data_IF_157887412039
#
_entry.id   IF_157887412039
#
_cell.length_a   1.000
_cell.length_b   1.000
_cell.length_c   1.000
_cell.angle_alpha   90.00
_cell.angle_beta   90.00
_cell.angle_gamma   90.00
#
_symmetry.space_group_name_H-M   'P 1'
#
loop_
_entity.id
_entity.type
_entity.pdbx_description
1 polymer ?
#
# COMPACT_ATOMS: atom_id res chain seq x y z
N UNK A 1 -9.88 -8.26 10.22
CA UNK A 1 -9.10 -8.58 10.02
C UNK A 1 -8.19 -8.39 8.75
N UNK A 2 -6.94 -7.87 7.92
CA UNK A 2 -6.39 -7.27 7.15
C UNK A 2 -5.83 -8.60 5.88
N UNK A 3 -6.36 -8.83 5.13
CA UNK A 3 -6.09 -9.91 4.43
C UNK A 3 -5.03 -9.44 3.18
N UNK A 4 -4.01 -10.29 3.28
CA UNK A 4 -2.87 -9.88 2.13
C UNK A 4 -3.17 -10.85 0.88
N UNK A 5 -3.04 -9.66 -0.46
CA UNK A 5 -3.15 -10.37 -1.82
C UNK A 5 -1.99 -11.08 -2.49
N UNK A 6 -1.48 -11.92 -1.87
CA UNK A 6 -0.27 -13.32 -2.09
C UNK A 6 -0.36 -14.35 -3.37
N UNK A 7 -1.24 -14.25 -4.31
CA UNK A 7 -0.65 -15.47 -5.55
C UNK A 7 -0.07 -15.40 -6.38
N UNK A 8 0.28 -14.18 -7.20
CA UNK A 8 0.29 -14.34 -8.44
C UNK A 8 1.42 -13.03 -8.35
N UNK A 9 1.61 -11.80 -7.21
CA UNK A 9 2.82 -11.40 -7.26
C UNK A 9 4.34 -11.94 -6.93
N UNK A 10 4.13 -13.02 -6.23
CA UNK A 10 5.39 -13.52 -5.31
C UNK A 10 6.29 -14.32 -6.50
N UNK A 11 5.69 -14.85 -7.39
CA UNK A 11 6.09 -15.63 -8.73
C UNK A 11 7.07 -14.73 -9.24
N UNK A 12 6.12 -13.70 -9.33
CA UNK A 12 7.11 -12.28 -10.10
C UNK A 12 8.12 -11.67 -9.34
N UNK A 13 7.81 -11.34 -8.32
CA UNK A 13 8.73 -10.52 -7.54
C UNK A 13 10.29 -11.43 -6.95
N UNK A 14 9.83 -12.69 -7.08
CA UNK A 14 10.70 -13.98 -6.91
C UNK A 14 11.60 -14.33 -8.32
N UNK A 15 11.24 -14.02 -9.39
CA UNK A 15 11.86 -13.72 -10.90
C UNK A 15 13.03 -12.54 -10.83
N UNK A 16 12.05 -11.92 -10.62
CA UNK A 16 12.81 -10.18 -10.49
C UNK A 16 14.18 -10.02 -9.50
N UNK A 17 14.07 -10.76 -8.41
CA UNK A 17 15.06 -10.85 -7.65
C UNK A 17 16.37 -12.05 -8.07
N UNK A 18 15.78 -12.65 -9.05
CA UNK A 18 16.74 -13.53 -9.21
C UNK A 18 17.70 -12.65 -10.36
N UNK A 19 17.50 -11.99 -11.23
CA UNK A 19 18.01 -11.20 -12.33
C UNK A 19 19.07 -9.77 -11.62
N UNK A 20 18.54 -9.16 -10.51
CA UNK A 20 19.03 -8.50 -10.31
C UNK A 20 20.39 -8.12 -9.26
N UNK A 21 21.25 -8.17 -9.24
CA UNK A 21 22.71 -8.09 -8.84
C UNK A 21 22.46 -6.50 -8.47
N UNK A 22 22.99 -6.79 -6.75
CA UNK A 22 23.30 -5.72 -5.98
C UNK A 22 23.17 -4.29 -5.83
N UNK A 23 22.09 -3.91 -6.65
CA UNK A 23 21.21 -2.55 -6.32
C UNK A 23 19.76 -2.97 -6.59
N UNK A 24 19.25 -2.73 -5.50
CA UNK A 24 17.81 -3.43 -5.04
C UNK A 24 17.25 -1.69 -5.21
N UNK A 25 17.26 -1.76 -6.91
CA UNK A 25 15.57 -0.89 -6.70
C UNK A 25 14.63 -1.89 -7.21
N UNK A 26 13.85 -1.35 -6.05
CA UNK A 26 12.33 -1.75 -5.62
C UNK A 26 11.58 -1.25 -6.69
N UNK A 27 10.91 -2.29 -7.88
CA UNK A 27 9.88 -1.31 -8.65
C UNK A 27 8.64 -1.13 -7.77
N UNK A 28 8.14 -0.20 -8.43
CA UNK A 28 6.98 0.00 -8.01
C UNK A 28 5.64 -0.40 -8.13
N UNK A 29 4.53 -0.85 -7.89
CA UNK A 29 3.25 -1.62 -8.42
C UNK A 29 2.63 -1.10 -9.59
N UNK A 30 2.97 0.13 -9.78
CA UNK A 30 2.23 0.64 -11.67
C UNK A 30 3.46 0.31 -12.58
N UNK A 31 5.04 0.09 -12.14
CA UNK A 31 5.91 0.60 -13.02
C UNK A 31 5.70 -2.07 -13.48
N UNK A 32 5.19 -2.63 -12.25
CA UNK A 32 5.62 -3.77 -12.48
C UNK A 32 4.19 -4.34 -13.45
N UNK A 33 3.16 -3.41 -13.43
CA UNK A 33 1.91 -3.87 -13.84
C UNK A 33 1.01 -2.86 -15.08
N UNK A 34 0.42 -3.10 -15.96
CA UNK A 34 -0.07 -1.76 -17.02
C UNK A 34 -1.39 -1.57 -16.24
N UNK A 35 -1.86 -0.52 -16.30
CA UNK A 35 -3.71 0.01 -16.16
C UNK A 35 -4.58 -1.07 -15.96
N UNK A 36 -4.57 -1.64 -17.51
CA UNK A 36 -5.33 -3.06 -17.86
C UNK A 36 -5.34 -4.24 -16.64
N UNK A 37 -4.38 -4.59 -16.74
CA UNK A 37 -4.02 -5.36 -15.43
C UNK A 37 -4.06 -5.14 -14.17
N UNK A 38 -3.73 -3.97 -13.29
CA UNK A 38 -4.32 -3.62 -12.05
C UNK A 38 -5.63 -3.34 -12.03
N UNK A 39 -6.31 -2.53 -12.83
CA UNK A 39 -7.90 -2.05 -12.77
C UNK A 39 -8.86 -3.45 -13.11
N UNK A 40 -8.05 -4.53 -13.99
CA UNK A 40 -9.03 -5.99 -13.78
C UNK A 40 -8.43 -6.76 -12.21
N UNK A 41 -7.30 -6.28 -11.86
CA UNK A 41 -6.91 -7.13 -10.11
C UNK A 41 -7.79 -6.93 -9.13
N UNK A 42 -8.31 -5.55 -9.18
CA UNK A 42 -8.92 -4.02 -7.86
C UNK A 42 -10.39 -5.09 -8.97
N UNK A 43 -10.80 -5.24 -10.12
CA UNK A 43 -12.63 -5.15 -10.18
C UNK A 43 -12.72 -6.81 -9.81
N UNK A 44 -11.49 -7.37 -9.87
CA UNK A 44 -11.95 -9.10 -9.65
C UNK A 44 -12.19 -9.08 -7.97
N UNK A 45 -11.00 -8.59 -7.00
CA UNK A 45 -10.91 -8.32 -5.59
C UNK A 45 -12.81 -7.72 -5.18
N UNK A 46 -12.72 -6.75 -5.86
CA UNK A 46 -13.88 -6.08 -5.27
C UNK A 46 -15.09 -6.47 -5.84
N UNK A 47 -15.22 -7.21 -6.48
CA UNK A 47 -16.17 -8.10 -6.84
C UNK A 47 -16.70 -9.47 -6.07
N UNK A 48 -15.93 -9.98 -5.72
CA UNK A 48 -15.38 -11.23 -4.66
C UNK A 48 -15.91 -10.73 -2.95
N UNK A 49 -15.17 -9.73 -2.56
CA UNK A 49 -15.54 -9.16 -1.21
C UNK A 49 -15.44 -7.55 -1.28
N UNK A 50 -17.15 -7.80 -1.74
CA UNK A 50 -17.56 -6.34 -1.84
C UNK A 50 -17.64 -5.20 -0.45
N UNK A 51 -17.34 -5.62 0.76
CA UNK A 51 -16.94 -5.26 2.05
C UNK A 51 -15.37 -4.86 2.31
N UNK A 52 -14.67 -5.01 1.48
CA UNK A 52 -12.95 -4.70 1.44
C UNK A 52 -13.09 -4.21 0.29
N UNK A 53 -11.57 -3.17 0.57
CA UNK A 53 -10.96 -2.00 -0.29
C UNK A 53 -9.69 -2.54 -0.28
N UNK A 54 -8.99 -2.58 -1.69
CA UNK A 54 -7.82 -2.84 -2.44
C UNK A 54 -6.96 -1.55 -2.19
N UNK A 55 -5.86 -2.14 -1.70
CA UNK A 55 -4.96 -1.03 -0.94
C UNK A 55 -3.68 -1.73 -1.49
N UNK A 56 -2.83 -0.72 -1.80
CA UNK A 56 -1.05 -0.93 -2.30
C UNK A 56 -0.65 0.73 -0.92
N UNK A 57 0.63 -0.74 -0.78
CA UNK A 57 1.51 0.30 0.64
C UNK A 57 3.27 0.78 0.25
N UNK A 58 3.64 1.48 -0.59
CA UNK A 58 4.69 1.46 -0.47
C UNK A 58 5.96 2.15 -0.17
N UNK A 59 6.98 1.94 0.28
CA UNK A 59 7.61 3.24 0.84
C UNK A 59 7.98 4.46 -0.37
N UNK A 60 7.99 5.48 0.37
CA UNK A 60 8.37 6.97 -0.47
C UNK A 60 9.86 7.03 -1.06
N UNK A 61 10.03 6.97 -2.09
CA UNK A 61 11.31 6.97 -2.77
C UNK A 61 12.45 8.24 -2.08
N UNK A 62 11.47 9.07 -1.07
CA UNK A 62 12.87 9.63 -0.23
C UNK A 62 12.74 9.48 0.68
N UNK A 63 12.70 8.42 1.31
CA UNK A 63 12.71 7.84 2.57
C UNK A 63 13.26 6.86 2.94
N UNK A 64 14.73 6.67 3.35
CA UNK A 64 15.59 5.91 3.71
C UNK A 64 15.50 4.83 5.14
N UNK A 65 15.44 5.57 6.17
CA UNK A 65 14.89 4.93 7.21
C UNK A 65 14.63 4.33 7.84
N UNK A 66 13.34 3.71 7.28
CA UNK A 66 12.37 2.71 7.73
C UNK A 66 12.71 1.84 6.20
N UNK A 67 12.30 0.23 7.16
CA UNK A 67 12.55 -0.83 6.01
C UNK A 67 11.80 -0.83 5.16
N UNK A 68 11.82 -1.35 4.09
CA UNK A 68 10.97 -1.83 2.78
C UNK A 68 9.77 -2.75 3.72
N UNK A 69 8.54 -2.39 3.18
CA UNK A 69 7.27 -3.45 3.59
C UNK A 69 7.33 -4.58 2.75
N UNK A 70 7.22 -5.94 3.24
CA UNK A 70 7.24 -7.37 2.40
C UNK A 70 6.42 -7.58 1.35
N UNK A 71 4.88 -6.69 2.13
CA UNK A 71 3.73 -7.13 1.60
C UNK A 71 3.07 -5.78 1.01
N UNK A 72 2.72 -5.12 0.24
CA UNK A 72 2.59 -4.10 -0.66
C UNK A 72 1.10 -3.89 -1.07
N UNK A 73 0.47 -4.89 -1.03
CA UNK A 73 -1.19 -5.45 -1.56
C UNK A 73 -1.78 -5.76 -0.10
N UNK A 74 -3.00 -5.07 0.06
CA UNK A 74 -4.26 -5.35 1.08
C UNK A 74 -5.24 -5.22 0.92
N UNK A 75 -5.90 -6.57 1.29
CA UNK A 75 -7.86 -6.19 1.27
C UNK A 75 -8.20 -5.47 2.43
N UNK A 76 -8.35 -4.42 2.56
CA UNK A 76 -8.76 -4.07 3.97
C UNK A 76 -10.35 -3.53 4.51
N UNK A 77 -11.10 -4.39 5.34
CA UNK A 77 -12.34 -3.40 5.42
C UNK A 77 -12.90 -2.34 5.60
N UNK A 78 -14.25 -1.91 4.92
CA UNK A 78 -14.27 -0.64 4.43
C UNK A 78 -14.78 0.06 5.79
N UNK A 79 -14.74 -0.50 6.47
CA UNK A 79 -15.12 0.04 8.21
C UNK A 79 -14.06 0.38 9.02
N UNK A 80 -13.24 0.04 8.83
CA UNK A 80 -11.94 0.53 9.68
C UNK A 80 -11.28 1.95 9.69
N UNK A 81 -10.90 2.58 10.40
CA UNK A 81 -10.30 3.82 9.76
C UNK A 81 -8.96 3.70 9.85
N UNK A 82 -8.43 4.63 8.99
CA UNK A 82 -7.11 4.95 8.64
C UNK A 82 -6.18 4.68 10.00
N UNK A 83 -6.61 5.40 11.02
CA UNK A 83 -5.26 5.07 12.71
C UNK A 83 -4.98 3.40 12.35
N UNK A 84 -6.43 2.47 12.55
CA UNK A 84 -6.13 1.59 12.86
C UNK A 84 -5.35 0.36 11.82
N UNK A 85 -5.67 1.04 10.21
CA UNK A 85 -4.73 0.51 9.20
C UNK A 85 -3.34 0.98 9.45
N UNK A 86 -2.60 2.10 9.50
CA UNK A 86 -1.64 2.73 10.27
C UNK A 86 -1.19 2.03 11.19
N UNK A 87 -1.84 1.37 12.20
CA UNK A 87 -0.84 0.72 13.31
C UNK A 87 -1.02 -0.75 12.82
N UNK A 88 -1.94 -1.51 11.61
CA UNK A 88 -1.20 -2.54 11.10
C UNK A 88 -0.04 -2.55 10.10
N UNK A 89 -0.05 -1.41 9.60
CA UNK A 89 1.46 -1.16 8.94
C UNK A 89 2.64 -0.85 9.69
N UNK A 90 2.53 -0.29 11.02
CA UNK A 90 3.74 0.01 11.89
C UNK A 90 4.22 -1.36 12.17
N UNK A 91 3.51 -2.31 12.47
CA UNK A 91 3.31 -3.84 12.99
C UNK A 91 4.13 -4.30 12.01
N UNK A 92 3.84 -4.08 10.84
CA UNK A 92 3.97 -5.21 10.05
C UNK A 92 5.89 -4.32 9.31
N UNK A 93 6.24 -3.42 10.05
CA UNK A 93 7.14 -2.67 9.73
C UNK A 93 7.89 -3.41 10.57
N UNK A 94 7.99 -3.76 11.78
CA UNK A 94 8.14 -4.11 13.15
C UNK A 94 9.15 -2.63 13.74
N UNK A 95 8.15 -1.35 14.06
CA UNK A 95 8.46 -0.23 14.39
C UNK A 95 7.78 0.22 15.99
N UNK A 96 8.92 0.27 16.39
CA UNK A 96 7.92 0.98 17.97
C UNK A 96 7.20 2.23 18.16
N UNK A 97 6.83 2.62 19.04
CA UNK A 97 5.87 3.86 19.34
C UNK A 97 6.78 4.93 19.08
N UNK A 98 8.19 4.99 19.37
CA UNK A 98 9.02 6.21 19.47
C UNK A 98 9.52 6.88 18.18
N UNK A 99 9.48 5.34 16.82
CA UNK A 99 9.31 5.25 15.33
C UNK A 99 8.44 6.13 14.49
N UNK A 100 8.63 7.60 14.27
CA UNK A 100 7.23 8.28 13.43
C UNK A 100 7.30 7.45 12.11
N UNK A 101 5.77 7.21 11.99
CA UNK A 101 5.05 7.08 10.81
C UNK A 101 4.20 7.36 9.86
N UNK A 102 4.14 7.76 8.94
CA UNK A 102 3.23 8.48 8.29
C UNK A 102 2.91 8.03 6.77
N UNK A 103 1.60 8.05 6.57
CA UNK A 103 1.17 7.55 5.21
C UNK A 103 0.12 8.75 4.52
N UNK A 104 0.71 8.86 2.90
CA UNK A 104 0.24 9.65 2.37
C UNK A 104 -0.54 8.64 1.32
N UNK A 105 -1.73 9.50 1.02
CA UNK A 105 -2.24 8.69 0.03
C UNK A 105 -1.68 9.90 -1.46
N UNK A 106 -2.30 9.60 -2.83
CA UNK A 106 -1.74 9.54 -3.68
C UNK A 106 -1.22 11.11 -4.62
N UNK A 107 -1.93 11.80 -3.95
CA UNK A 107 -1.98 13.48 -3.64
C UNK A 107 -1.20 14.29 -2.52
N UNK A 108 -0.18 13.17 -1.68
CA UNK A 108 0.40 13.49 -0.39
C UNK A 108 -0.17 13.99 0.27
N UNK A 109 -1.44 13.92 0.40
CA UNK A 109 -2.41 14.47 1.58
C UNK A 109 -2.14 13.19 2.90
N UNK A 110 -2.22 14.06 4.31
CA UNK A 110 -2.23 13.09 5.34
C UNK A 110 -3.67 13.00 5.88
N UNK A 111 -4.74 11.65 6.34
CA UNK A 111 -5.77 11.97 6.22
C UNK A 111 -5.66 11.46 7.84
N UNK A 112 -6.99 12.40 9.01
CA UNK A 112 -7.09 12.04 10.34
C UNK A 112 -7.35 10.71 10.55
N UNK A 113 -6.25 10.32 11.66
CA UNK A 113 -6.88 8.72 11.95
C UNK A 113 -8.31 8.01 12.37
N UNK A 114 -9.53 9.08 12.66
CA UNK A 114 -10.16 8.64 12.75
C UNK A 114 -11.44 8.53 11.34
N UNK A 115 -10.81 9.23 10.42
CA UNK A 115 -11.58 8.97 9.25
C UNK A 115 -11.66 7.19 8.18
N UNK A 116 -12.85 7.18 7.99
CA UNK A 116 -12.75 5.85 7.79
C UNK A 116 -12.42 5.58 6.52
N UNK A 117 -12.01 3.98 6.32
CA UNK A 117 -11.46 3.38 4.91
C UNK A 117 -12.20 4.00 3.68
N UNK A 118 -13.46 3.16 3.72
CA UNK A 118 -14.19 3.58 2.73
C UNK A 118 -14.56 5.21 1.79
N UNK A 119 -14.74 5.66 2.88
CA UNK A 119 -14.64 7.53 2.96
C UNK A 119 -13.34 7.72 2.13
N UNK A 120 -12.12 7.32 2.23
CA UNK A 120 -10.98 8.02 1.96
C UNK A 120 -10.60 6.92 0.50
N UNK A 121 -11.48 5.74 0.10
CA UNK A 121 -10.95 5.46 -1.24
C UNK A 121 -12.36 5.98 -1.68
N UNK A 122 -13.17 6.09 -2.03
CA UNK A 122 -14.21 6.86 -2.43
C UNK A 122 -13.60 8.41 -3.14
N UNK A 123 -12.64 8.55 -2.16
CA UNK A 123 -12.24 10.40 -2.71
C UNK A 123 -10.79 10.28 -3.18
N UNK A 124 -10.22 8.98 -2.89
CA UNK A 124 -8.92 8.81 -3.36
C UNK A 124 -8.68 7.75 -4.17
N UNK A 125 -9.58 6.72 -4.78
CA UNK A 125 -9.14 6.01 -5.29
C UNK A 125 -8.50 6.22 -6.63
N UNK A 126 -7.37 5.54 -7.06
CA UNK A 126 -7.11 5.55 -8.51
C UNK A 126 -8.26 5.16 -9.54
N UNK A 127 -8.06 5.94 -11.04
CA UNK A 127 -8.86 4.89 -11.87
C UNK A 127 -8.73 3.50 -12.07
N UNK A 128 -8.02 3.01 -11.72
CA UNK A 128 -7.25 1.71 -11.96
C UNK A 128 -8.17 0.62 -10.90
N UNK A 129 -9.35 1.17 -9.54
CA UNK A 129 -9.51 1.24 -8.42
C UNK A 129 -8.77 0.52 -7.57
N UNK A 130 -7.51 0.56 -7.07
CA UNK A 130 -6.53 0.39 -6.47
C UNK A 130 -6.77 1.70 -5.44
N UNK A 131 -6.66 1.71 -4.08
CA UNK A 131 -6.29 2.90 -3.22
C UNK A 131 -4.65 2.94 -3.04
N UNK A 132 -3.96 4.21 -3.16
CA UNK A 132 -3.04 3.91 -3.13
C UNK A 132 -2.03 4.73 -1.73
N UNK A 133 -1.01 3.89 -1.21
CA UNK A 133 -0.18 5.12 -0.15
C UNK A 133 0.61 5.20 -0.42
N UNK A 134 1.80 5.61 0.39
CA UNK A 134 3.28 5.93 1.03
C UNK A 134 3.68 6.20 2.06
N UNK A 135 4.51 5.06 2.26
CA UNK A 135 4.98 6.14 4.28
C UNK A 135 6.20 6.14 3.79
N UNK A 136 6.21 7.39 5.19
CA UNK A 136 7.92 7.66 5.20
C UNK A 136 8.12 7.79 6.98
N UNK A 137 8.84 8.52 7.53
CA UNK A 137 9.11 8.61 8.12
C UNK A 137 9.44 10.48 8.61
N UNK A 138 9.14 11.29 7.80
CA UNK A 138 8.58 12.38 7.59
C UNK A 138 7.36 13.09 7.38
N UNK A 139 6.92 14.16 7.97
CA UNK A 139 5.95 14.70 7.42
C UNK A 139 5.48 15.58 6.32
N UNK A 140 7.09 15.93 5.62
CA UNK A 140 6.79 16.73 4.87
C UNK A 140 7.37 16.13 3.65
N UNK A 141 7.08 16.47 2.45
CA UNK A 141 7.47 16.21 0.89
C UNK A 141 8.21 17.88 0.79
N UNK A 142 9.17 17.86 1.11
CA UNK A 142 9.62 19.41 0.88
C UNK A 142 10.70 19.29 -0.34
#
# INVERSE_FOLDING_TARGET
IIIYMNKLTEKINNFSKQFTGTNKHVSLFKEDFNFEARKKEANDVIHRFPDRIPVIVERSTQCHDIPLIDKRKYLVPNDINIGQFLWTIRKRLHLDQSNALFLFDEHSNIHQNTKVMSNIYEQCKNDDNFLYFQYSSENTFG
#
